data_IF_042783367800
#
_entry.id   IF_042783367800
#
_cell.length_a   1.000
_cell.length_b   1.000
_cell.length_c   1.000
_cell.angle_alpha   90.00
_cell.angle_beta   90.00
_cell.angle_gamma   90.00
#
_symmetry.space_group_name_H-M   'P 1'
#
loop_
_entity.id
_entity.type
_entity.pdbx_description
1 polymer ?
#
# COMPACT_ATOMS: atom_id res chain seq x y z
N UNK A 1 3.44 -40.83 2.87
CA UNK A 1 3.04 -39.54 2.42
C UNK A 1 3.38 -38.51 0.88
N UNK A 2 2.09 -38.41 0.34
CA UNK A 2 2.42 -38.37 -1.37
C UNK A 2 2.92 -36.53 -1.47
N UNK A 3 4.06 -36.44 -2.19
CA UNK A 3 4.32 -35.40 -2.24
C UNK A 3 3.63 -34.31 -3.60
N UNK A 4 2.93 -33.42 -3.16
CA UNK A 4 1.95 -32.47 -4.03
C UNK A 4 2.69 -31.97 -5.27
N UNK A 5 2.91 -32.57 -6.33
CA UNK A 5 3.59 -32.31 -7.57
C UNK A 5 3.33 -30.68 -7.56
N UNK A 6 3.80 -29.84 -7.41
CA UNK A 6 3.04 -27.92 -7.81
C UNK A 6 3.61 -27.78 -9.37
N UNK A 7 2.83 -27.97 -10.38
CA UNK A 7 2.64 -27.86 -11.65
C UNK A 7 2.99 -25.91 -12.02
N UNK A 8 4.00 -25.80 -12.20
CA UNK A 8 4.49 -23.85 -12.33
C UNK A 8 3.94 -24.02 -13.54
N UNK A 9 2.61 -22.99 -13.39
CA UNK A 9 1.91 -22.70 -14.48
C UNK A 9 3.05 -21.67 -14.85
N UNK A 10 3.11 -22.22 -16.41
CA UNK A 10 4.00 -20.94 -16.86
C UNK A 10 3.33 -20.05 -17.87
N UNK A 11 3.33 -19.02 -17.66
CA UNK A 11 2.44 -17.86 -18.30
C UNK A 11 3.32 -17.58 -19.68
N UNK A 12 3.38 -17.51 -20.81
CA UNK A 12 3.79 -17.35 -22.44
C UNK A 12 4.08 -15.98 -22.22
N UNK A 13 5.11 -15.33 -22.76
CA UNK A 13 5.57 -13.95 -22.71
C UNK A 13 4.40 -12.85 -23.13
N UNK A 14 4.43 -11.94 -22.53
CA UNK A 14 3.21 -10.79 -22.50
C UNK A 14 1.52 -11.36 -21.84
N UNK A 15 1.46 -12.75 -21.41
CA UNK A 15 -0.17 -12.93 -21.37
C UNK A 15 0.39 -12.75 -19.79
N UNK A 16 -0.60 -12.09 -18.98
CA UNK A 16 -0.43 -12.22 -17.58
C UNK A 16 -1.81 -12.67 -16.88
N UNK A 17 -2.27 -14.08 -16.39
CA UNK A 17 -3.29 -14.52 -16.45
C UNK A 17 -4.49 -13.53 -15.17
N UNK A 18 -5.22 -14.23 -15.15
CA UNK A 18 -6.61 -12.95 -13.93
C UNK A 18 -6.14 -13.24 -12.60
N UNK A 19 -5.61 -14.90 -12.32
CA UNK A 19 -5.13 -14.88 -10.90
C UNK A 19 -3.87 -13.81 -10.62
N UNK A 20 -2.92 -13.99 -11.86
CA UNK A 20 -1.66 -13.38 -11.65
C UNK A 20 -2.34 -11.69 -11.54
N UNK A 21 -3.17 -11.27 -12.13
CA UNK A 21 -3.24 -10.07 -11.91
C UNK A 21 -3.90 -9.52 -10.63
N UNK A 22 -4.87 -10.25 -10.09
CA UNK A 22 -5.85 -10.36 -8.42
C UNK A 22 -4.52 -10.57 -7.64
N UNK A 23 -3.25 -10.85 -7.73
CA UNK A 23 -2.42 -11.48 -7.04
C UNK A 23 -1.78 -9.86 -7.02
N UNK A 24 -1.44 -9.33 -7.75
CA UNK A 24 -0.82 -8.36 -7.84
C UNK A 24 -1.70 -7.19 -7.51
N UNK A 25 -2.84 -6.76 -7.91
CA UNK A 25 -4.00 -6.04 -7.08
C UNK A 25 -3.80 -6.11 -5.69
N UNK A 26 -3.72 -7.39 -5.05
CA UNK A 26 -4.30 -7.88 -3.39
C UNK A 26 -2.72 -7.57 -2.68
N UNK A 27 -1.52 -7.04 -3.62
CA UNK A 27 -0.36 -7.31 -2.97
C UNK A 27 -0.45 -5.47 -3.16
N UNK A 28 -0.57 -5.01 -3.91
CA UNK A 28 -0.47 -3.17 -3.98
C UNK A 28 -1.40 -2.89 -3.09
N UNK A 29 -2.71 -3.28 -2.76
CA UNK A 29 -3.65 -3.00 -1.75
C UNK A 29 -3.04 -3.16 -0.55
N UNK A 30 -2.34 -4.18 -0.30
CA UNK A 30 -1.55 -4.68 1.17
C UNK A 30 -0.17 -3.91 1.54
N UNK A 31 0.22 -3.69 0.43
CA UNK A 31 1.52 -2.81 0.83
C UNK A 31 1.32 -0.84 0.88
N UNK A 32 0.14 -0.56 0.12
CA UNK A 32 -0.29 0.58 0.32
C UNK A 32 -0.88 0.95 1.87
N UNK A 33 -1.95 0.09 1.77
CA UNK A 33 -2.62 -0.05 3.87
C UNK A 33 -1.44 -0.02 4.51
N UNK A 34 -0.65 -0.99 4.56
CA UNK A 34 0.56 -0.85 5.32
C UNK A 34 1.78 0.41 5.37
N UNK A 35 2.30 1.09 4.24
CA UNK A 35 2.62 1.98 4.16
C UNK A 35 1.66 3.83 4.58
N UNK A 36 0.02 3.38 4.35
CA UNK A 36 -0.59 4.41 5.18
C UNK A 36 -0.56 4.51 6.19
N UNK A 37 -0.89 3.18 6.71
CA UNK A 37 -0.78 3.00 8.62
C UNK A 37 0.83 2.97 9.07
N UNK A 38 1.65 2.87 9.18
CA UNK A 38 2.92 3.28 9.13
C UNK A 38 3.01 4.79 9.48
N UNK A 39 2.98 5.30 8.41
CA UNK A 39 3.21 7.11 7.94
C UNK A 39 2.05 8.05 9.37
N UNK A 40 0.61 7.22 9.48
CA UNK A 40 -0.26 8.02 10.06
C UNK A 40 -0.35 7.72 11.38
N UNK A 41 0.23 6.10 11.81
CA UNK A 41 0.66 6.29 13.29
C UNK A 41 2.05 6.80 13.37
N UNK A 42 3.02 6.55 13.14
CA UNK A 42 4.55 7.45 13.74
C UNK A 42 4.05 9.07 13.27
N UNK A 43 2.91 10.00 13.02
CA UNK A 43 2.79 11.31 13.04
C UNK A 43 1.86 11.74 14.26
N UNK A 44 0.75 10.48 14.63
CA UNK A 44 0.13 10.38 16.07
C UNK A 44 0.99 10.09 17.19
N UNK A 45 2.13 9.75 17.15
CA UNK A 45 3.15 9.04 18.27
C UNK A 45 4.38 10.37 18.20
N UNK A 46 3.94 11.63 17.09
CA UNK A 46 5.39 12.95 17.09
C UNK A 46 6.45 11.74 16.90
N UNK A 47 6.58 11.01 16.60
CA UNK A 47 8.09 9.83 15.67
C UNK A 47 8.43 10.50 14.21
N UNK A 48 9.57 10.69 14.41
CA UNK A 48 10.52 11.22 13.01
C UNK A 48 9.88 10.19 11.77
N UNK A 49 8.86 10.80 11.02
CA UNK A 49 7.92 10.24 9.97
C UNK A 49 9.31 10.15 9.07
N UNK A 50 9.83 9.37 8.56
CA UNK A 50 11.15 9.60 6.74
C UNK A 50 9.77 9.47 6.10
N UNK A 51 10.40 10.23 4.92
CA UNK A 51 9.73 9.79 3.93
C UNK A 51 9.70 8.18 3.30
N UNK A 52 8.40 7.96 3.03
CA UNK A 52 7.91 6.54 2.12
C UNK A 52 9.14 5.56 1.53
N UNK A 53 9.40 4.24 1.81
CA UNK A 53 10.57 3.92 0.64
C UNK A 53 10.17 4.05 -0.84
N UNK A 54 8.62 4.47 -1.14
CA UNK A 54 8.43 4.04 -2.42
C UNK A 54 8.73 5.67 -2.62
N UNK A 55 8.81 7.03 -2.28
CA UNK A 55 9.66 7.93 -2.56
C UNK A 55 10.69 7.79 -2.80
N UNK A 56 11.58 7.18 -2.16
CA UNK A 56 12.94 7.07 -2.24
C UNK A 56 13.71 6.36 -3.49
N UNK A 57 12.43 5.18 -4.27
CA UNK A 57 12.79 4.31 -5.21
C UNK A 57 12.18 5.57 -6.75
N UNK A 58 11.91 6.74 -6.51
CA UNK A 58 10.96 7.65 -7.24
C UNK A 58 9.78 7.12 -7.84
N UNK A 59 9.14 6.35 -6.89
CA UNK A 59 7.91 6.72 -6.98
C UNK A 59 6.81 7.31 -6.71
N UNK A 60 5.65 7.14 -7.41
CA UNK A 60 4.53 8.14 -6.99
C UNK A 60 4.00 7.58 -5.81
N UNK A 61 4.06 8.44 -4.70
CA UNK A 61 3.15 8.18 -3.07
C UNK A 61 2.07 8.63 -3.55
N UNK A 62 1.34 7.43 -2.76
CA UNK A 62 -0.05 7.81 -2.86
C UNK A 62 -0.43 8.51 -1.84
N UNK A 63 -1.25 9.54 -0.99
CA UNK A 63 -0.98 10.09 0.87
C UNK A 63 -2.17 9.47 0.90
N UNK A 64 -2.29 9.18 2.46
CA UNK A 64 -3.60 8.65 3.37
C UNK A 64 -4.22 9.06 2.89
N UNK A 65 -5.60 8.09 2.48
CA UNK A 65 -7.29 9.05 2.25
C UNK A 65 -7.72 9.70 3.58
N UNK A 66 -8.34 11.11 3.57
CA UNK A 66 -8.53 11.91 4.57
C UNK A 66 -7.93 12.11 5.50
N UNK A 67 -6.33 12.31 5.12
CA UNK A 67 -5.36 12.52 6.05
C UNK A 67 -4.40 13.77 5.69
N UNK A 68 -4.06 14.84 7.01
CA UNK A 68 -4.81 14.45 8.01
C UNK A 68 -6.01 14.89 7.92
N UNK A 69 -7.03 14.39 9.10
CA UNK A 69 -7.87 14.81 9.55
C UNK A 69 -8.29 15.92 9.83
N UNK A 70 -9.50 16.20 8.86
CA UNK A 70 -10.19 17.52 8.77
C UNK A 70 -10.58 17.71 10.17
N UNK A 71 -10.14 18.84 10.70
CA UNK A 71 -10.23 18.88 12.18
C UNK A 71 -11.84 19.22 12.80
N UNK A 72 -12.58 18.54 12.88
CA UNK A 72 -13.49 19.13 13.33
C UNK A 72 -14.08 20.42 13.83
N UNK A 73 -13.13 21.65 13.50
CA UNK A 73 -13.03 22.67 14.75
C UNK A 73 -12.40 23.54 13.66
N UNK A 74 -12.62 24.89 12.76
CA UNK A 74 -12.23 26.10 13.08
C UNK A 74 -13.25 26.39 13.72
N UNK A 75 -13.17 26.51 15.21
CA UNK A 75 -14.00 27.40 15.90
C UNK A 75 -13.69 28.84 15.75
N UNK A 76 -14.53 29.38 14.73
CA UNK A 76 -14.77 30.84 14.21
C UNK A 76 -15.05 31.43 12.57
N UNK A 77 -16.11 30.33 12.29
CA UNK A 77 -16.88 31.07 11.41
C UNK A 77 -18.10 31.07 11.38
N UNK A 78 -18.61 32.50 12.68
CA UNK A 78 -19.44 33.08 12.82
C UNK A 78 -19.43 34.26 11.03
#
# INVERSE_FOLDING_TARGET
>A
MSAKTVKQKYEPEGVISLGHIDNRAKRKVAKLFLSHLWFVWGQMEWLPTDSPYAQQLGHRVVPPPNWPLRSATEPGKE
#
